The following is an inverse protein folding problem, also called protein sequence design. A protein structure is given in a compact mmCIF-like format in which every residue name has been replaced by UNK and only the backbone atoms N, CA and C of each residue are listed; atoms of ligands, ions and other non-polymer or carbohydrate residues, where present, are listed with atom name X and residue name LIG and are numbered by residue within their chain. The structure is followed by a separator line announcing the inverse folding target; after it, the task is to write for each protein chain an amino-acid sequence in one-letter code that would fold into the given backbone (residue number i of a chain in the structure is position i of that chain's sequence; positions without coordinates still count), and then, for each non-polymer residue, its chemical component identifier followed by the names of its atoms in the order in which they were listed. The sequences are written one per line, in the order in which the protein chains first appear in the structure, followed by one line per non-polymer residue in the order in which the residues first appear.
data_IF_265154918505
#
_entry.id   IF_265154918505
#
_cell.length_a   1.000
_cell.length_b   1.000
_cell.length_c   1.000
_cell.angle_alpha   90.00
_cell.angle_beta   90.00
_cell.angle_gamma   90.00
#
_symmetry.space_group_name_H-M   'P 1'
#
loop_
_entity.id
_entity.type
_entity.pdbx_description
1 polymer ?
2 water ?
#
# COMPACT_ATOMS: atom_id res chain seq x y z
N UNK A 4 -1.60 4.44 24.10
CA UNK A 4 -0.61 5.18 24.96
C UNK A 4 0.71 4.38 25.02
N UNK A 5 1.82 5.07 24.86
CA UNK A 5 3.13 4.43 24.73
C UNK A 5 3.58 3.64 25.97
N UNK A 6 3.21 4.14 27.16
CA UNK A 6 3.41 3.42 28.44
C UNK A 6 2.09 2.87 29.03
N UNK A 7 1.11 2.56 28.14
CA UNK A 7 -0.20 2.01 28.49
C UNK A 7 -0.53 0.80 27.63
N UNK A 8 -1.79 0.40 27.60
CA UNK A 8 -2.21 -0.78 26.83
C UNK A 8 -2.29 -0.49 25.31
N UNK A 9 -1.64 -1.33 24.50
CA UNK A 9 -1.68 -1.14 23.04
C UNK A 9 -2.14 -2.42 22.41
N UNK A 10 -3.46 -2.52 22.28
CA UNK A 10 -4.09 -3.65 21.66
C UNK A 10 -4.37 -3.35 20.19
N UNK A 11 -3.87 -4.20 19.29
CA UNK A 11 -4.13 -3.98 17.87
C UNK A 11 -5.56 -4.33 17.55
N UNK A 12 -6.25 -3.43 16.85
CA UNK A 12 -7.65 -3.63 16.51
C UNK A 12 -8.00 -2.84 15.25
N UNK A 13 -9.02 -3.31 14.51
CA UNK A 13 -9.57 -2.62 13.33
C UNK A 13 -10.96 -3.16 13.04
N UNK A 14 -11.78 -2.32 12.40
CA UNK A 14 -13.13 -2.67 11.96
C UNK A 14 -13.06 -2.94 10.47
N UNK A 15 -13.84 -3.90 9.99
CA UNK A 15 -13.86 -4.18 8.60
C UNK A 15 -15.18 -4.73 8.14
N UNK A 16 -15.38 -4.69 6.81
CA UNK A 16 -16.51 -5.29 6.12
C UNK A 16 -15.95 -6.23 5.04
N UNK A 17 -16.56 -7.40 4.88
CA UNK A 17 -16.17 -8.34 3.83
C UNK A 17 -17.39 -8.73 3.02
N UNK A 18 -17.28 -8.64 1.70
CA UNK A 18 -18.36 -8.99 0.83
C UNK A 18 -18.42 -10.50 0.68
N UNK A 19 -19.56 -10.95 0.16
CA UNK A 19 -19.83 -12.39 -0.10
C UNK A 19 -18.74 -13.09 -0.92
N UNK A 20 -18.12 -12.35 -1.86
CA UNK A 20 -17.04 -12.86 -2.68
C UNK A 20 -15.61 -12.74 -2.19
N UNK A 21 -15.40 -12.18 -0.99
CA UNK A 21 -14.07 -12.13 -0.40
C UNK A 21 -13.38 -10.78 -0.47
N UNK A 22 -14.02 -9.78 -1.08
CA UNK A 22 -13.46 -8.42 -1.08
C UNK A 22 -13.61 -7.82 0.32
N UNK A 23 -12.49 -7.37 0.89
CA UNK A 23 -12.46 -6.86 2.25
C UNK A 23 -12.10 -5.37 2.26
N UNK A 24 -12.83 -4.59 3.05
CA UNK A 24 -12.52 -3.16 3.27
C UNK A 24 -12.26 -2.92 4.76
N UNK A 25 -11.12 -2.29 5.07
CA UNK A 25 -10.73 -1.92 6.44
C UNK A 25 -10.93 -0.41 6.67
N UNK A 26 -11.61 -0.06 7.76
CA UNK A 26 -11.83 1.34 8.11
C UNK A 26 -10.54 1.82 8.75
N UNK A 27 -9.75 2.58 8.01
CA UNK A 27 -8.43 3.05 8.46
C UNK A 27 -8.47 3.90 9.71
N UNK A 28 -9.53 4.67 9.86
CA UNK A 28 -9.72 5.49 11.07
C UNK A 28 -10.00 4.66 12.35
N UNK A 29 -10.35 3.38 12.21
CA UNK A 29 -10.62 2.50 13.35
C UNK A 29 -9.37 1.77 13.86
N UNK A 30 -8.24 1.90 13.18
CA UNK A 30 -7.05 1.11 13.50
C UNK A 30 -6.42 1.61 14.80
N UNK A 31 -6.25 0.67 15.72
CA UNK A 31 -5.60 0.91 16.99
C UNK A 31 -4.37 0.05 16.85
N UNK A 32 -3.24 0.51 17.36
CA UNK A 32 -1.95 -0.18 17.17
C UNK A 32 -1.55 -1.06 18.33
N UNK A 33 -0.99 -2.21 18.02
CA UNK A 33 -0.25 -3.03 18.99
C UNK A 33 1.21 -2.58 18.96
N UNK A 34 1.99 -2.96 19.98
CA UNK A 34 3.43 -2.70 19.98
C UNK A 34 4.11 -3.75 19.14
N UNK A 35 5.02 -3.33 18.28
CA UNK A 35 5.80 -4.24 17.44
C UNK A 35 6.96 -4.72 18.30
N UNK A 36 6.93 -5.99 18.63
CA UNK A 36 7.91 -6.57 19.52
C UNK A 36 9.30 -6.53 18.89
N UNK A 37 9.39 -6.59 17.57
CA UNK A 37 10.67 -6.55 16.85
C UNK A 37 11.36 -5.19 16.91
N UNK A 38 10.66 -4.13 17.30
CA UNK A 38 11.25 -2.81 17.49
C UNK A 38 11.73 -2.52 18.92
N UNK A 39 11.43 -3.39 19.90
CA UNK A 39 11.81 -3.12 21.30
C UNK A 39 13.32 -2.89 21.36
N UNK A 40 13.77 -2.04 22.29
CA UNK A 40 13.09 -1.29 23.36
C UNK A 40 12.22 -0.09 22.99
N UNK A 41 12.16 0.26 21.71
CA UNK A 41 11.32 1.36 21.23
C UNK A 41 9.85 0.97 21.17
N UNK A 42 8.99 1.96 21.33
CA UNK A 42 7.55 1.76 21.27
C UNK A 42 7.10 2.12 19.85
N UNK A 43 6.87 1.10 19.05
CA UNK A 43 6.52 1.23 17.64
C UNK A 43 5.19 0.51 17.41
N UNK A 44 4.27 1.20 16.76
CA UNK A 44 2.91 0.70 16.50
C UNK A 44 2.77 -0.07 15.21
N UNK A 45 2.04 -1.19 15.28
CA UNK A 45 1.82 -2.03 14.12
C UNK A 45 0.53 -2.79 14.29
N UNK A 46 -0.27 -2.84 13.23
CA UNK A 46 -1.49 -3.65 13.19
C UNK A 46 -1.65 -4.28 11.81
N UNK A 47 -1.60 -5.61 11.75
CA UNK A 47 -1.86 -6.37 10.54
C UNK A 47 -3.33 -6.26 10.16
N UNK A 48 -3.59 -5.93 8.90
CA UNK A 48 -4.94 -5.73 8.36
C UNK A 48 -5.39 -6.78 7.32
N UNK A 49 -4.47 -7.21 6.45
CA UNK A 49 -4.71 -8.22 5.41
C UNK A 49 -3.63 -9.28 5.58
N UNK A 50 -4.07 -10.53 5.68
CA UNK A 50 -3.18 -11.65 6.00
C UNK A 50 -3.53 -12.87 5.16
N UNK A 51 -2.69 -13.89 5.20
CA UNK A 51 -2.99 -15.14 4.46
C UNK A 51 -4.36 -15.73 4.82
N UNK A 52 -4.79 -15.50 6.06
CA UNK A 52 -6.11 -15.92 6.52
C UNK A 52 -7.28 -15.25 5.78
N UNK A 53 -7.03 -14.22 4.98
CA UNK A 53 -8.05 -13.60 4.10
C UNK A 53 -7.97 -14.21 2.70
N UNK A 54 -7.02 -15.13 2.50
CA UNK A 54 -6.77 -15.73 1.21
C UNK A 54 -5.84 -14.88 0.39
N UNK A 55 -5.02 -14.08 1.05
CA UNK A 55 -4.18 -13.11 0.37
C UNK A 55 -2.76 -13.66 0.24
N UNK A 56 -2.19 -13.52 -0.95
CA UNK A 56 -0.78 -13.80 -1.20
C UNK A 56 0.16 -12.78 -0.53
N UNK A 57 -0.35 -11.58 -0.21
CA UNK A 57 0.41 -10.49 0.46
C UNK A 57 -0.10 -10.17 1.86
N UNK A 58 0.81 -9.73 2.72
CA UNK A 58 0.44 -9.28 4.06
C UNK A 58 0.40 -7.73 3.96
N UNK A 59 -0.55 -7.11 4.62
CA UNK A 59 -0.59 -5.64 4.68
C UNK A 59 -1.06 -5.13 6.04
N UNK A 60 -0.63 -3.93 6.38
CA UNK A 60 -1.08 -3.31 7.63
C UNK A 60 -0.53 -1.91 7.77
N UNK A 61 -0.77 -1.31 8.93
CA UNK A 61 -0.29 0.01 9.21
C UNK A 61 0.75 -0.06 10.30
N UNK A 62 1.73 0.85 10.22
CA UNK A 62 2.66 1.08 11.29
C UNK A 62 2.60 2.58 11.58
N UNK A 63 2.84 2.93 12.83
CA UNK A 63 2.84 4.33 13.27
C UNK A 63 3.65 4.49 14.56
N UNK A 64 4.54 5.47 14.58
CA UNK A 64 5.31 5.79 15.79
C UNK A 64 5.89 7.21 15.69
N UNK A 65 6.41 7.68 16.82
CA UNK A 65 7.10 8.96 16.92
C UNK A 65 8.56 8.77 17.27
N UNK A 66 9.40 9.67 16.76
CA UNK A 66 10.80 9.77 17.12
C UNK A 66 11.50 8.50 17.60
N UNK A 67 11.87 7.63 16.68
CA UNK A 67 12.56 6.40 17.05
C UNK A 67 13.12 5.74 15.82
N UNK A 68 14.29 5.15 15.95
CA UNK A 68 14.92 4.41 14.88
C UNK A 68 15.19 3.01 15.43
N UNK A 69 14.99 1.98 14.61
CA UNK A 69 15.29 0.62 15.05
C UNK A 69 15.75 -0.20 13.86
N UNK A 70 16.59 -1.22 14.12
CA UNK A 70 17.08 -2.11 13.08
C UNK A 70 16.13 -3.29 12.74
N UNK A 71 16.08 -3.65 11.47
CA UNK A 71 15.23 -4.75 11.00
C UNK A 71 15.82 -5.37 9.75
N UNK A 72 15.73 -6.70 9.64
CA UNK A 72 16.10 -7.41 8.44
C UNK A 72 14.85 -8.00 7.80
N UNK A 73 14.61 -7.66 6.55
CA UNK A 73 13.43 -8.10 5.81
C UNK A 73 13.72 -9.40 5.05
N UNK A 74 12.90 -10.42 5.33
CA UNK A 74 12.93 -11.73 4.66
C UNK A 74 11.80 -11.79 3.64
N UNK A 75 11.33 -10.61 3.23
CA UNK A 75 10.24 -10.38 2.31
C UNK A 75 10.41 -9.02 1.58
N UNK A 76 9.76 -8.86 0.42
CA UNK A 76 9.76 -7.59 -0.30
C UNK A 76 8.71 -6.75 0.38
N UNK A 77 8.94 -5.45 0.47
CA UNK A 77 7.97 -4.56 1.12
C UNK A 77 7.75 -3.30 0.29
N UNK A 78 6.49 -2.90 0.16
CA UNK A 78 6.12 -1.65 -0.45
C UNK A 78 5.49 -0.84 0.68
N UNK A 79 5.89 0.40 0.80
CA UNK A 79 5.40 1.23 1.88
C UNK A 79 4.80 2.47 1.29
N UNK A 80 3.67 2.88 1.84
CA UNK A 80 2.93 4.07 1.40
C UNK A 80 2.80 4.96 2.61
N UNK A 81 3.47 6.10 2.56
CA UNK A 81 3.52 6.99 3.71
C UNK A 81 2.25 7.85 3.74
N UNK A 82 1.47 7.72 4.81
CA UNK A 82 0.20 8.38 4.91
C UNK A 82 0.36 9.69 5.66
N UNK A 83 1.20 9.72 6.69
CA UNK A 83 1.44 10.93 7.49
C UNK A 83 2.89 10.99 7.91
N UNK A 84 3.48 12.19 7.95
CA UNK A 84 4.81 12.38 8.50
C UNK A 84 5.87 11.96 7.54
N UNK A 85 6.94 11.37 8.06
CA UNK A 85 8.02 10.92 7.20
C UNK A 85 8.72 9.65 7.66
N UNK A 86 9.00 8.79 6.69
CA UNK A 86 9.69 7.52 6.94
C UNK A 86 11.14 7.66 6.43
N UNK A 87 12.10 7.34 7.30
CA UNK A 87 13.51 7.33 6.95
C UNK A 87 13.93 5.87 7.04
N UNK A 88 14.48 5.31 5.96
CA UNK A 88 15.06 4.00 5.89
C UNK A 88 16.56 4.11 5.54
N UNK A 89 17.42 3.51 6.35
CA UNK A 89 18.84 3.51 6.09
C UNK A 89 19.19 2.13 5.61
N UNK A 90 19.86 2.07 4.47
CA UNK A 90 20.28 0.82 3.90
C UNK A 90 21.61 1.07 3.19
N UNK A 91 22.58 0.18 3.39
CA UNK A 91 23.95 0.34 2.87
C UNK A 91 24.54 1.72 3.17
N UNK A 92 24.25 2.20 4.37
CA UNK A 92 24.72 3.51 4.91
C UNK A 92 23.91 4.75 4.56
N UNK A 93 23.09 4.61 3.51
CA UNK A 93 22.38 5.71 2.90
C UNK A 93 20.98 5.81 3.42
N UNK A 94 20.51 7.01 3.75
CA UNK A 94 19.14 7.22 4.21
C UNK A 94 18.25 7.69 3.06
N UNK A 95 17.12 7.01 2.93
CA UNK A 95 16.07 7.28 1.96
C UNK A 95 14.91 7.84 2.76
N UNK A 96 14.31 8.96 2.32
CA UNK A 96 13.22 9.63 3.05
C UNK A 96 11.97 9.63 2.16
N UNK A 97 10.88 9.07 2.68
CA UNK A 97 9.61 9.03 2.01
C UNK A 97 8.66 9.88 2.85
N UNK A 98 8.18 11.00 2.29
CA UNK A 98 7.26 11.89 2.99
C UNK A 98 5.84 11.47 2.67
N UNK A 99 4.86 12.10 3.30
CA UNK A 99 3.45 11.76 3.09
C UNK A 99 3.12 11.86 1.60
N UNK A 100 2.56 10.79 1.04
CA UNK A 100 2.21 10.71 -0.37
C UNK A 100 3.21 9.93 -1.20
N UNK A 101 4.38 9.62 -0.63
CA UNK A 101 5.44 8.93 -1.37
C UNK A 101 5.35 7.44 -1.14
N UNK A 102 5.95 6.70 -2.08
CA UNK A 102 5.96 5.24 -2.03
C UNK A 102 7.40 4.76 -1.99
N UNK A 103 7.65 3.75 -1.15
CA UNK A 103 8.95 3.13 -1.07
C UNK A 103 8.89 1.63 -1.28
N UNK A 104 9.92 1.12 -1.95
CA UNK A 104 10.12 -0.29 -2.17
C UNK A 104 11.40 -0.69 -1.48
N UNK A 105 11.32 -1.70 -0.58
CA UNK A 105 12.49 -2.27 0.08
C UNK A 105 12.60 -3.74 -0.39
N UNK A 106 13.72 -4.10 -1.04
CA UNK A 106 13.90 -5.48 -1.50
C UNK A 106 14.07 -6.52 -0.42
N UNK A 107 13.60 -7.74 -0.69
CA UNK A 107 13.80 -8.91 0.17
C UNK A 107 15.29 -9.06 0.47
N UNK A 108 15.61 -9.43 1.71
CA UNK A 108 16.98 -9.61 2.19
C UNK A 108 17.62 -8.38 2.82
N UNK A 109 17.03 -7.20 2.64
CA UNK A 109 17.66 -5.97 3.10
C UNK A 109 17.70 -5.84 4.61
N UNK A 110 18.89 -5.55 5.14
CA UNK A 110 19.06 -5.20 6.55
C UNK A 110 19.08 -3.67 6.59
N UNK A 111 18.11 -3.11 7.30
CA UNK A 111 17.92 -1.68 7.31
C UNK A 111 17.77 -1.12 8.74
N UNK A 112 17.65 0.19 8.77
CA UNK A 112 17.24 0.90 9.95
C UNK A 112 15.90 1.54 9.54
N UNK A 113 14.84 1.28 10.31
CA UNK A 113 13.55 1.89 10.07
C UNK A 113 13.53 3.05 11.04
N UNK A 114 13.04 4.21 10.64
CA UNK A 114 12.90 5.28 11.63
C UNK A 114 12.15 6.51 11.21
N UNK A 115 11.90 7.38 12.19
CA UNK A 115 11.43 8.74 11.93
C UNK A 115 11.97 9.72 13.00
N UNK A 116 12.47 10.90 12.56
CA UNK A 116 12.89 11.92 13.53
C UNK A 116 11.70 12.66 14.16
N UNK A 117 10.52 12.56 13.54
CA UNK A 117 9.35 13.29 14.00
C UNK A 117 8.25 12.28 14.30
N UNK A 118 7.44 11.97 13.29
CA UNK A 118 6.39 10.97 13.41
C UNK A 118 6.12 10.44 12.03
N UNK A 119 5.49 9.27 11.96
CA UNK A 119 5.13 8.61 10.70
C UNK A 119 3.93 7.71 10.89
N UNK A 120 3.11 7.64 9.85
CA UNK A 120 2.03 6.68 9.73
C UNK A 120 2.11 6.15 8.31
N UNK A 121 2.19 4.83 8.14
CA UNK A 121 2.27 4.28 6.83
C UNK A 121 1.67 2.88 6.69
N UNK A 122 1.22 2.58 5.46
CA UNK A 122 0.84 1.23 5.05
C UNK A 122 2.05 0.44 4.56
N UNK A 123 2.14 -0.83 4.96
CA UNK A 123 3.14 -1.78 4.41
C UNK A 123 2.37 -2.85 3.71
N UNK A 124 2.95 -3.35 2.62
CA UNK A 124 2.42 -4.48 1.87
C UNK A 124 3.61 -5.41 1.63
N UNK A 125 3.53 -6.65 2.10
CA UNK A 125 4.70 -7.56 2.02
C UNK A 125 4.38 -8.82 1.29
N UNK A 126 5.39 -9.33 0.57
CA UNK A 126 5.34 -10.65 -0.09
C UNK A 126 6.63 -11.41 0.28
N UNK A 127 6.51 -12.68 0.69
CA UNK A 127 5.29 -13.48 0.90
C UNK A 127 4.51 -13.06 2.14
N UNK A 128 3.24 -13.42 2.18
CA UNK A 128 2.37 -13.08 3.29
C UNK A 128 2.73 -13.87 4.53
N UNK A 129 3.35 -15.05 4.38
CA UNK A 129 3.66 -15.96 5.51
C UNK A 129 5.13 -15.95 5.91
N UNK A 130 5.76 -14.78 5.86
CA UNK A 130 7.22 -14.65 6.09
C UNK A 130 7.71 -14.97 7.51
N UNK A 131 6.87 -14.73 8.52
CA UNK A 131 7.26 -14.92 9.93
C UNK A 131 7.51 -16.39 10.32
N UNK B 7 -6.33 16.01 -22.61
CA UNK B 7 -5.12 16.30 -23.42
C UNK B 7 -4.18 15.10 -23.43
N UNK B 8 -2.89 15.40 -23.44
CA UNK B 8 -1.83 14.41 -23.47
C UNK B 8 -1.64 13.86 -22.05
N UNK B 9 -1.57 12.53 -21.95
CA UNK B 9 -1.39 11.85 -20.66
C UNK B 9 -0.34 10.77 -20.80
N UNK B 10 0.89 11.18 -20.57
CA UNK B 10 2.02 10.29 -20.61
C UNK B 10 2.30 9.92 -19.16
N UNK B 11 2.39 8.62 -18.87
CA UNK B 11 2.68 8.22 -17.52
C UNK B 11 4.14 8.54 -17.21
N UNK B 12 4.36 9.18 -16.07
CA UNK B 12 5.73 9.47 -15.61
C UNK B 12 5.78 9.70 -14.10
N UNK B 13 6.99 9.65 -13.55
CA UNK B 13 7.26 9.88 -12.16
C UNK B 13 8.76 10.05 -11.93
N UNK B 14 9.10 10.79 -10.89
CA UNK B 14 10.49 11.01 -10.49
C UNK B 14 10.75 10.08 -9.30
N UNK B 15 11.93 9.49 -9.25
CA UNK B 15 12.30 8.62 -8.16
C UNK B 15 13.77 8.62 -7.87
N UNK B 16 14.09 8.10 -6.68
CA UNK B 16 15.44 7.96 -6.18
C UNK B 16 15.58 6.49 -5.80
N UNK B 17 16.70 5.89 -6.20
CA UNK B 17 17.00 4.53 -5.82
C UNK B 17 18.34 4.52 -5.12
N UNK B 18 18.40 3.96 -3.92
CA UNK B 18 19.63 3.86 -3.18
C UNK B 18 20.53 2.79 -3.76
N UNK B 19 21.75 2.76 -3.25
CA UNK B 19 22.79 1.81 -3.66
C UNK B 19 22.34 0.34 -3.61
N UNK B 20 21.62 -0.04 -2.55
CA UNK B 20 21.10 -1.40 -2.36
C UNK B 20 19.75 -1.75 -3.00
N UNK B 21 19.13 -0.77 -3.68
CA UNK B 21 17.90 -0.98 -4.42
C UNK B 21 16.61 -0.49 -3.79
N UNK B 22 16.69 0.27 -2.69
CA UNK B 22 15.52 0.84 -2.05
C UNK B 22 15.13 2.03 -2.94
N UNK B 23 13.90 2.00 -3.45
CA UNK B 23 13.34 3.01 -4.32
C UNK B 23 12.33 3.85 -3.56
N UNK B 24 12.42 5.17 -3.69
CA UNK B 24 11.40 6.10 -3.16
C UNK B 24 10.80 6.86 -4.35
N UNK B 25 9.48 6.76 -4.53
CA UNK B 25 8.78 7.52 -5.60
C UNK B 25 8.18 8.76 -4.99
N UNK B 26 8.42 9.91 -5.62
CA UNK B 26 7.82 11.16 -5.19
C UNK B 26 6.38 11.17 -5.70
N UNK B 27 5.45 10.95 -4.79
CA UNK B 27 4.05 10.85 -5.15
C UNK B 27 3.50 12.11 -5.81
N UNK B 28 3.99 13.27 -5.41
CA UNK B 28 3.55 14.54 -5.99
C UNK B 28 3.97 14.67 -7.46
N UNK B 29 4.98 13.92 -7.87
CA UNK B 29 5.47 13.98 -9.25
C UNK B 29 4.73 13.07 -10.25
N UNK B 30 3.81 12.24 -9.76
CA UNK B 30 3.15 11.26 -10.62
C UNK B 30 2.21 11.89 -11.62
N UNK B 31 2.44 11.52 -12.87
CA UNK B 31 1.62 11.95 -14.02
C UNK B 31 0.98 10.68 -14.49
N UNK B 32 -0.29 10.73 -14.82
CA UNK B 32 -1.04 9.51 -15.20
C UNK B 32 -1.10 9.27 -16.72
N UNK B 33 -0.97 8.00 -17.13
CA UNK B 33 -1.31 7.58 -18.48
C UNK B 33 -2.78 7.17 -18.53
N UNK B 34 -3.38 7.13 -19.72
CA UNK B 34 -4.72 6.58 -19.86
C UNK B 34 -4.68 5.05 -19.82
N UNK B 35 -5.59 4.47 -19.03
CA UNK B 35 -5.74 3.00 -18.95
C UNK B 35 -6.70 2.56 -20.06
N UNK B 36 -6.15 1.92 -21.09
CA UNK B 36 -6.92 1.49 -22.27
C UNK B 36 -8.09 0.57 -21.93
N UNK B 37 -7.95 -0.23 -20.88
CA UNK B 37 -8.98 -1.18 -20.48
C UNK B 37 -10.25 -0.57 -19.93
N UNK B 38 -10.19 0.73 -19.60
CA UNK B 38 -11.33 1.52 -19.12
C UNK B 38 -11.99 2.38 -20.21
N UNK B 39 -11.42 2.45 -21.42
CA UNK B 39 -12.05 3.22 -22.51
C UNK B 39 -13.48 2.72 -22.68
N UNK B 40 -14.43 3.62 -23.02
CA UNK B 40 -14.36 5.06 -23.38
C UNK B 40 -14.06 6.07 -22.28
N UNK B 41 -13.96 5.63 -21.01
CA UNK B 41 -13.66 6.53 -19.90
C UNK B 41 -12.17 6.89 -19.84
N UNK B 42 -11.89 8.07 -19.32
CA UNK B 42 -10.51 8.55 -19.11
C UNK B 42 -10.12 8.22 -17.65
N UNK B 43 -9.41 7.11 -17.49
CA UNK B 43 -8.95 6.61 -16.21
C UNK B 43 -7.44 6.64 -16.21
N UNK B 44 -6.88 7.25 -15.17
CA UNK B 44 -5.43 7.39 -15.01
C UNK B 44 -4.80 6.19 -14.37
N UNK B 45 -3.65 5.77 -14.89
CA UNK B 45 -2.88 4.72 -14.26
C UNK B 45 -1.42 4.96 -14.55
N UNK B 46 -0.60 4.85 -13.51
CA UNK B 46 0.87 4.85 -13.64
C UNK B 46 1.51 3.73 -12.77
N UNK B 47 2.19 2.80 -13.40
CA UNK B 47 2.94 1.76 -12.72
C UNK B 47 4.20 2.36 -12.12
N UNK B 48 4.45 2.10 -10.84
CA UNK B 48 5.57 2.74 -10.11
C UNK B 48 6.66 1.79 -9.71
N UNK B 49 6.24 0.61 -9.29
CA UNK B 49 7.13 -0.46 -8.90
C UNK B 49 6.76 -1.70 -9.72
N UNK B 50 7.75 -2.29 -10.38
CA UNK B 50 7.54 -3.45 -11.26
C UNK B 50 8.63 -4.47 -11.10
N UNK B 51 8.50 -5.59 -11.80
CA UNK B 51 9.52 -6.65 -11.84
C UNK B 51 10.91 -6.13 -12.24
N UNK B 52 10.94 -5.06 -13.06
CA UNK B 52 12.19 -4.36 -13.42
C UNK B 52 12.92 -3.71 -12.21
N UNK B 53 12.21 -3.52 -11.09
CA UNK B 53 12.84 -3.03 -9.86
C UNK B 53 13.30 -4.20 -8.97
N UNK B 54 13.09 -5.44 -9.40
CA UNK B 54 13.36 -6.62 -8.60
C UNK B 54 12.23 -6.91 -7.60
N UNK B 55 11.06 -6.29 -7.82
CA UNK B 55 9.92 -6.49 -6.93
C UNK B 55 9.10 -7.69 -7.35
N UNK B 56 8.74 -8.53 -6.39
CA UNK B 56 7.73 -9.58 -6.60
C UNK B 56 6.33 -9.00 -6.83
N UNK B 57 6.08 -7.78 -6.33
CA UNK B 57 4.75 -7.17 -6.44
C UNK B 57 4.79 -6.02 -7.44
N UNK B 58 3.69 -5.81 -8.15
CA UNK B 58 3.55 -4.63 -8.99
C UNK B 58 2.84 -3.59 -8.11
N UNK B 59 3.24 -2.32 -8.22
CA UNK B 59 2.54 -1.24 -7.53
C UNK B 59 2.42 -0.03 -8.42
N UNK B 60 1.33 0.72 -8.24
CA UNK B 60 1.18 1.96 -8.98
C UNK B 60 0.06 2.78 -8.43
N UNK B 61 -0.23 3.88 -9.10
CA UNK B 61 -1.36 4.71 -8.74
C UNK B 61 -2.38 4.67 -9.87
N UNK B 62 -3.65 4.80 -9.46
CA UNK B 62 -4.76 5.06 -10.34
C UNK B 62 -5.45 6.29 -9.79
N UNK B 63 -6.05 7.01 -10.70
CA UNK B 63 -6.77 8.20 -10.37
C UNK B 63 -7.75 8.56 -11.46
N UNK B 64 -9.02 8.73 -11.08
CA UNK B 64 -10.03 9.20 -12.03
C UNK B 64 -11.23 9.82 -11.31
N UNK B 65 -12.07 10.44 -12.12
CA UNK B 65 -13.33 10.99 -11.67
C UNK B 65 -14.47 10.28 -12.38
N UNK B 66 -15.56 10.13 -11.65
CA UNK B 66 -16.87 9.78 -12.16
C UNK B 66 -16.92 8.80 -13.34
N UNK B 67 -16.61 7.56 -13.04
CA UNK B 67 -16.62 6.51 -14.04
C UNK B 67 -16.57 5.19 -13.36
N UNK B 68 -17.21 4.18 -13.99
CA UNK B 68 -17.22 2.79 -13.53
C UNK B 68 -16.84 1.97 -14.74
N UNK B 69 -16.09 0.89 -14.52
CA UNK B 69 -15.70 0.06 -15.65
C UNK B 69 -15.49 -1.37 -15.21
N UNK B 70 -15.82 -2.31 -16.08
CA UNK B 70 -15.63 -3.70 -15.69
C UNK B 70 -14.17 -4.14 -15.80
N UNK B 71 -13.74 -4.99 -14.87
CA UNK B 71 -12.41 -5.57 -14.92
C UNK B 71 -12.35 -6.97 -14.28
N UNK B 72 -11.54 -7.87 -14.83
CA UNK B 72 -11.31 -9.19 -14.21
C UNK B 72 -9.85 -9.23 -13.77
N UNK B 73 -9.63 -9.44 -12.48
CA UNK B 73 -8.27 -9.51 -11.90
C UNK B 73 -7.77 -10.94 -11.90
N UNK B 74 -6.65 -11.19 -12.55
CA UNK B 74 -6.05 -12.53 -12.55
C UNK B 74 -4.97 -12.70 -11.48
N UNK B 75 -5.06 -11.90 -10.42
CA UNK B 75 -4.02 -11.76 -9.41
C UNK B 75 -4.65 -11.10 -8.19
N UNK B 76 -4.03 -11.25 -7.02
CA UNK B 76 -4.50 -10.57 -5.79
C UNK B 76 -4.12 -9.11 -5.88
N UNK B 77 -4.93 -8.26 -5.24
CA UNK B 77 -4.68 -6.82 -5.27
C UNK B 77 -5.09 -6.19 -3.97
N UNK B 78 -4.21 -5.35 -3.42
CA UNK B 78 -4.47 -4.57 -2.23
C UNK B 78 -4.49 -3.10 -2.68
N UNK B 79 -5.51 -2.35 -2.26
CA UNK B 79 -5.67 -0.96 -2.67
C UNK B 79 -5.72 -0.06 -1.45
N UNK B 80 -5.06 1.09 -1.56
CA UNK B 80 -4.96 2.02 -0.46
C UNK B 80 -5.46 3.37 -0.96
N UNK B 81 -6.59 3.84 -0.45
CA UNK B 81 -7.25 5.04 -1.00
C UNK B 81 -6.59 6.25 -0.39
N UNK B 82 -6.03 7.11 -1.22
CA UNK B 82 -5.33 8.29 -0.76
C UNK B 82 -6.30 9.47 -0.77
N UNK B 83 -7.16 9.57 -1.79
CA UNK B 83 -8.15 10.65 -1.94
C UNK B 83 -9.46 10.09 -2.42
N UNK B 84 -10.54 10.71 -1.99
CA UNK B 84 -11.88 10.37 -2.46
C UNK B 84 -12.32 8.97 -2.03
N UNK B 85 -13.00 8.27 -2.93
CA UNK B 85 -13.54 6.94 -2.64
C UNK B 85 -13.53 6.01 -3.82
N UNK B 86 -13.19 4.73 -3.52
CA UNK B 86 -13.14 3.65 -4.49
C UNK B 86 -14.33 2.75 -4.24
N UNK B 87 -15.15 2.54 -5.26
CA UNK B 87 -16.28 1.60 -5.22
C UNK B 87 -15.87 0.38 -6.03
N UNK B 88 -16.11 -0.79 -5.48
CA UNK B 88 -15.79 -2.03 -6.17
C UNK B 88 -17.03 -2.90 -6.11
N UNK B 89 -17.52 -3.40 -7.27
CA UNK B 89 -18.74 -4.25 -7.30
C UNK B 89 -18.37 -5.68 -7.64
N UNK B 90 -18.80 -6.61 -6.80
CA UNK B 90 -18.43 -8.04 -6.95
C UNK B 90 -19.56 -8.89 -6.38
N UNK B 91 -20.03 -9.85 -7.19
CA UNK B 91 -21.18 -10.70 -6.82
C UNK B 91 -22.39 -9.85 -6.37
N UNK B 92 -22.63 -8.75 -7.07
CA UNK B 92 -23.77 -7.85 -6.80
C UNK B 92 -23.58 -6.77 -5.74
N UNK B 93 -22.66 -7.00 -4.81
CA UNK B 93 -22.44 -6.11 -3.69
C UNK B 93 -21.41 -5.06 -4.02
N UNK B 94 -21.67 -3.80 -3.64
CA UNK B 94 -20.69 -2.74 -3.76
C UNK B 94 -19.95 -2.53 -2.45
N UNK B 95 -18.61 -2.59 -2.53
CA UNK B 95 -17.72 -2.30 -1.38
C UNK B 95 -17.08 -0.92 -1.58
N UNK B 96 -17.10 -0.09 -0.55
CA UNK B 96 -16.61 1.28 -0.63
C UNK B 96 -15.43 1.55 0.33
N UNK B 97 -14.31 2.02 -0.22
CA UNK B 97 -13.14 2.38 0.58
C UNK B 97 -12.94 3.88 0.44
N UNK B 98 -13.07 4.64 1.54
CA UNK B 98 -12.88 6.09 1.53
C UNK B 98 -11.42 6.40 1.79
N UNK B 99 -11.05 7.66 1.73
CA UNK B 99 -9.65 8.06 1.96
C UNK B 99 -9.15 7.51 3.32
N UNK B 100 -8.05 6.78 3.27
CA UNK B 100 -7.44 6.20 4.46
C UNK B 100 -7.77 4.73 4.66
N UNK B 101 -8.67 4.20 3.86
CA UNK B 101 -9.08 2.78 3.95
C UNK B 101 -8.28 1.89 3.02
N UNK B 102 -8.26 0.59 3.35
CA UNK B 102 -7.50 -0.43 2.63
C UNK B 102 -8.49 -1.48 2.16
N UNK B 103 -8.34 -1.89 0.89
CA UNK B 103 -9.18 -2.90 0.29
C UNK B 103 -8.33 -4.03 -0.25
N UNK B 104 -8.86 -5.23 -0.09
CA UNK B 104 -8.28 -6.46 -0.67
C UNK B 104 -9.28 -7.08 -1.65
N UNK B 105 -8.84 -7.33 -2.89
CA UNK B 105 -9.62 -7.97 -3.94
C UNK B 105 -8.89 -9.28 -4.31
N UNK B 106 -9.55 -10.44 -4.10
CA UNK B 106 -8.96 -11.74 -4.47
C UNK B 106 -8.77 -12.07 -5.94
N UNK B 107 -7.68 -12.77 -6.24
CA UNK B 107 -7.40 -13.36 -7.57
C UNK B 107 -8.69 -13.95 -8.18
N UNK B 108 -8.91 -13.71 -9.47
CA UNK B 108 -10.08 -14.21 -10.21
C UNK B 108 -11.35 -13.39 -10.14
N UNK B 109 -11.37 -12.35 -9.33
CA UNK B 109 -12.59 -11.55 -9.18
C UNK B 109 -12.93 -10.75 -10.44
N UNK B 110 -14.14 -10.96 -10.94
CA UNK B 110 -14.70 -10.20 -12.03
C UNK B 110 -15.48 -9.08 -11.35
N UNK B 111 -15.00 -7.86 -11.50
CA UNK B 111 -15.57 -6.73 -10.76
C UNK B 111 -15.89 -5.56 -11.65
N UNK B 112 -16.52 -4.57 -11.01
CA UNK B 112 -16.69 -3.26 -11.56
C UNK B 112 -15.86 -2.31 -10.66
N UNK B 113 -14.86 -1.62 -11.21
CA UNK B 113 -14.11 -0.59 -10.47
C UNK B 113 -14.85 0.68 -10.74
N UNK B 114 -14.89 1.58 -9.79
CA UNK B 114 -15.52 2.87 -10.05
C UNK B 114 -15.46 3.87 -8.93
N UNK B 115 -15.85 5.07 -9.28
CA UNK B 115 -16.11 6.13 -8.32
C UNK B 115 -17.21 7.04 -8.88
N UNK B 116 -18.21 7.40 -8.05
CA UNK B 116 -19.18 8.38 -8.46
C UNK B 116 -18.69 9.82 -8.26
N UNK B 117 -17.62 9.99 -7.48
CA UNK B 117 -17.07 11.30 -7.22
C UNK B 117 -15.68 11.29 -7.85
N UNK B 118 -14.65 11.13 -7.03
CA UNK B 118 -13.27 11.00 -7.52
C UNK B 118 -12.47 10.06 -6.65
N UNK B 119 -11.32 9.59 -7.15
CA UNK B 119 -10.50 8.67 -6.39
C UNK B 119 -9.05 8.80 -6.81
N UNK B 120 -8.17 8.62 -5.83
CA UNK B 120 -6.77 8.40 -6.00
C UNK B 120 -6.38 7.27 -5.09
N UNK B 121 -5.74 6.26 -5.64
CA UNK B 121 -5.31 5.15 -4.83
C UNK B 121 -4.07 4.47 -5.36
N UNK B 122 -3.38 3.80 -4.43
CA UNK B 122 -2.28 2.94 -4.70
C UNK B 122 -2.82 1.49 -4.81
N UNK B 123 -2.38 0.77 -5.83
CA UNK B 123 -2.67 -0.65 -5.97
C UNK B 123 -1.35 -1.37 -5.82
N UNK B 124 -1.42 -2.54 -5.20
CA UNK B 124 -0.29 -3.44 -5.07
C UNK B 124 -0.80 -4.81 -5.49
N UNK B 125 -0.14 -5.41 -6.47
CA UNK B 125 -0.65 -6.64 -7.05
C UNK B 125 0.38 -7.71 -6.96
N UNK B 126 -0.09 -8.95 -6.78
CA UNK B 126 0.77 -10.13 -6.86
C UNK B 126 0.06 -11.23 -7.64
N UNK B 127 0.77 -11.88 -8.62
CA UNK B 127 2.17 -11.66 -9.09
C UNK B 127 2.35 -10.36 -9.88
N UNK B 128 3.59 -9.90 -10.00
CA UNK B 128 3.94 -8.72 -10.79
C UNK B 128 3.55 -8.91 -12.26
N UNK B 129 3.68 -10.14 -12.75
CA UNK B 129 3.35 -10.57 -14.14
C UNK B 129 1.92 -10.30 -14.55
#
# INVERSE_FOLDING_TARGET
GQSLELGTMQPSFTSVTGKGGVKVIDGSSVKFGRFDGAEPHCVGLTDLVTEQDGSSMAAGFMQWDNAFFPWTLNYDEIDMVLEGELHVRHEGETMIAKAGDVMFIPKGSSIEFGTPTSVRFLYVAWPANWQSV
GQSLELGTMQPSFTSVTGKGGVKVIDGSSVKFGRFDGAEPHCVGLTDLVTEQDGSSMAAGFMQWDNAFFPWTLNYDEIDMVLEGELHVRHEGETMIAKAGDVMFIPKGSSIEFGTPTSVRFLYVAWPANWQSV
#
